data_IF_977111363654
#
_entry.id   IF_977111363654
#
_cell.length_a   1.000
_cell.length_b   1.000
_cell.length_c   1.000
_cell.angle_alpha   90.00
_cell.angle_beta   90.00
_cell.angle_gamma   90.00
#
_symmetry.space_group_name_H-M   'P 1'
#
loop_
_entity.id
_entity.type
_entity.pdbx_description
1 polymer ?
#
# COMPACT_ATOMS: atom_id res chain seq x y z
N UNK A 1 14.58 -14.00 5.25
CA UNK A 1 15.04 -13.07 6.04
C UNK A 1 15.39 -11.74 4.90
N UNK A 2 14.28 -10.77 5.72
CA UNK A 2 13.48 -9.52 4.22
C UNK A 2 14.31 -8.14 4.80
N UNK A 3 14.79 -7.36 3.84
CA UNK A 3 15.23 -6.31 4.00
C UNK A 3 14.54 -4.99 3.75
N UNK A 4 14.68 -4.47 3.84
CA UNK A 4 14.05 -2.69 3.71
C UNK A 4 15.07 -1.74 3.23
N UNK A 5 15.38 -0.69 2.55
CA UNK A 5 16.22 0.31 1.99
C UNK A 5 15.50 1.31 3.23
N UNK A 6 16.68 1.52 3.93
CA UNK A 6 16.59 2.92 5.03
C UNK A 6 16.78 4.50 3.83
N UNK A 7 16.21 5.31 4.30
CA UNK A 7 16.58 6.14 3.82
C UNK A 7 16.52 7.52 4.00
N UNK A 8 16.98 8.55 3.83
CA UNK A 8 16.64 9.74 4.70
C UNK A 8 15.76 10.67 4.42
N UNK A 9 15.00 11.97 4.70
CA UNK A 9 13.71 12.76 4.38
C UNK A 9 13.62 13.26 2.74
N UNK A 10 14.96 12.92 2.07
CA UNK A 10 15.15 13.30 0.72
C UNK A 10 14.78 11.99 -0.29
N UNK A 11 14.77 10.93 -0.22
CA UNK A 11 14.69 9.39 -0.07
C UNK A 11 16.25 8.83 -0.77
N UNK A 12 16.99 9.68 -0.40
CA UNK A 12 18.48 8.76 -0.50
C UNK A 12 18.82 7.88 0.33
N UNK A 13 19.10 6.65 -0.25
CA UNK A 13 19.66 5.23 0.19
C UNK A 13 20.54 5.63 1.24
N UNK A 14 20.83 5.54 2.70
CA UNK A 14 21.42 5.26 3.62
C UNK A 14 21.89 4.24 4.84
N UNK A 15 21.05 3.19 3.91
CA UNK A 15 21.32 1.99 3.98
C UNK A 15 20.41 0.72 3.77
N UNK A 16 20.66 -0.23 4.82
CA UNK A 16 19.35 -1.42 4.70
C UNK A 16 19.46 -1.83 6.16
N UNK A 17 17.98 -2.23 6.54
CA UNK A 17 17.44 -3.03 7.88
C UNK A 17 17.45 -4.07 6.88
N UNK A 18 17.22 -4.92 8.29
CA UNK A 18 16.23 -6.61 8.72
C UNK A 18 14.36 -5.97 8.70
N UNK A 19 13.81 -6.26 7.65
CA UNK A 19 11.85 -5.73 8.12
C UNK A 19 11.75 -5.30 9.38
N UNK A 20 11.51 -6.40 9.89
CA UNK A 20 11.05 -6.39 11.58
C UNK A 20 11.74 -5.56 12.44
N UNK A 21 13.32 -5.77 12.13
CA UNK A 21 13.83 -4.51 13.68
C UNK A 21 13.40 -3.18 12.90
N UNK A 22 13.39 -2.68 11.49
CA UNK A 22 12.88 -1.78 10.84
C UNK A 22 11.72 -1.30 11.40
N UNK A 23 10.60 -1.62 12.10
CA UNK A 23 9.44 -1.74 12.30
C UNK A 23 9.24 -1.49 14.09
N UNK A 24 10.62 -2.19 14.67
CA UNK A 24 10.27 -2.60 15.87
C UNK A 24 11.11 -1.13 16.58
N UNK A 25 12.38 -0.89 15.77
CA UNK A 25 13.06 0.72 15.92
C UNK A 25 13.17 1.23 14.89
N UNK A 26 11.64 2.01 15.20
CA UNK A 26 11.00 3.11 13.66
C UNK A 26 11.93 3.77 12.36
N UNK A 27 12.68 2.91 12.28
CA UNK A 27 13.53 3.67 11.15
C UNK A 27 12.76 3.84 10.19
N UNK A 28 12.89 5.36 9.17
CA UNK A 28 12.47 5.58 7.98
C UNK A 28 13.29 5.01 6.83
N UNK A 29 12.33 4.42 6.41
CA UNK A 29 12.76 3.31 5.01
C UNK A 29 11.25 3.50 3.86
N UNK A 30 11.93 3.20 2.70
CA UNK A 30 11.48 3.41 1.28
C UNK A 30 10.14 2.00 1.33
N UNK A 31 8.91 2.46 0.96
CA UNK A 31 7.73 1.53 0.70
C UNK A 31 7.14 2.41 -0.45
N UNK A 32 6.12 1.40 -0.81
CA UNK A 32 5.16 2.38 -2.34
C UNK A 32 3.82 1.26 -1.78
N UNK A 33 3.02 1.81 -2.05
CA UNK A 33 1.41 2.04 -1.92
C UNK A 33 0.60 2.19 -3.69
N UNK A 34 0.36 1.12 -3.79
CA UNK A 34 -0.97 0.64 -5.22
C UNK A 34 -2.20 1.12 -4.98
N UNK A 35 -3.21 1.82 -5.81
CA UNK A 35 -4.48 1.83 -6.04
C UNK A 35 -4.87 1.32 -7.35
N UNK A 36 -5.20 0.63 -7.70
CA UNK A 36 -5.88 -0.05 -9.07
C UNK A 36 -7.53 0.91 -8.85
N UNK A 37 -8.14 1.42 -9.77
CA UNK A 37 -9.01 1.85 -10.28
C UNK A 37 -9.85 0.81 -11.39
N UNK A 38 -10.80 0.25 -11.58
CA UNK A 38 -11.67 -0.57 -12.99
C UNK A 38 -12.04 0.92 -13.37
N UNK A 39 -12.88 0.59 -14.61
CA UNK A 39 -13.38 1.39 -15.32
C UNK A 39 -14.86 2.23 -15.11
N UNK A 40 -15.34 1.64 -14.04
CA UNK A 40 -16.14 2.39 -13.17
C UNK A 40 -15.67 3.45 -12.06
N UNK A 41 -14.67 3.77 -12.31
CA UNK A 41 -13.86 4.56 -10.99
C UNK A 41 -13.81 3.69 -9.68
N UNK A 42 -14.32 2.66 -9.18
CA UNK A 42 -14.40 2.02 -8.08
C UNK A 42 -12.51 1.63 -7.31
N UNK A 43 -12.40 1.51 -6.27
CA UNK A 43 -11.09 1.56 -5.80
C UNK A 43 -10.78 0.25 -5.83
N UNK A 44 -9.78 -1.03 -5.84
CA UNK A 44 -9.75 -2.30 -5.65
C UNK A 44 -9.02 -2.47 -4.38
N UNK A 45 -9.86 -2.90 -3.29
CA UNK A 45 -9.43 -2.98 -1.93
C UNK A 45 -8.96 -4.27 -1.75
N UNK A 46 -7.88 -4.09 -0.95
CA UNK A 46 -7.52 -5.94 -0.34
C UNK A 46 -7.72 -5.78 1.14
N UNK A 47 -8.04 -7.26 1.02
CA UNK A 47 -8.08 -8.10 3.15
C UNK A 47 -7.14 -7.91 3.01
N UNK A 48 -6.09 -7.75 3.87
CA UNK A 48 -4.49 -8.64 4.61
C UNK A 48 -4.93 -9.69 4.88
N UNK A 49 -4.33 -10.94 4.82
CA UNK A 49 -4.12 -12.10 5.28
C UNK A 49 -4.18 -12.28 6.81
N UNK A 50 -4.92 -12.65 7.31
CA UNK A 50 -5.37 -12.92 9.11
C UNK A 50 -3.62 -13.51 9.58
N UNK A 51 -2.73 -14.12 9.14
CA UNK A 51 -1.14 -14.71 9.59
C UNK A 51 -0.50 -13.89 9.26
N UNK A 52 -0.90 -12.54 8.68
CA UNK A 52 0.29 -11.21 8.21
C UNK A 52 0.37 -10.50 10.17
N UNK A 53 1.89 -10.42 10.32
CA UNK A 53 2.24 -9.58 11.29
C UNK A 53 2.38 -8.57 12.00
N UNK A 54 1.68 -7.68 11.44
CA UNK A 54 0.59 -6.25 12.14
C UNK A 54 -0.28 -6.36 11.15
N UNK A 55 -1.25 -5.46 11.42
CA UNK A 55 -2.73 -5.25 10.56
C UNK A 55 -3.35 -6.25 10.11
N UNK A 56 -3.39 -7.49 10.74
CA UNK A 56 -3.93 -9.18 10.22
C UNK A 56 -5.66 -8.20 9.70
N UNK A 57 -6.48 -9.31 8.70
CA UNK A 57 -7.69 -9.06 8.21
C UNK A 57 -8.31 -7.57 8.27
N UNK A 58 -7.24 -6.27 8.28
CA UNK A 58 -7.67 -5.19 8.04
C UNK A 58 -7.51 -4.79 6.15
N UNK A 59 -8.59 -4.31 5.90
CA UNK A 59 -8.72 -3.29 4.80
C UNK A 59 -7.97 -2.64 4.65
N UNK A 60 -7.43 -2.30 3.22
CA UNK A 60 -6.43 -1.63 2.71
C UNK A 60 -6.33 -1.39 1.30
N UNK A 61 -5.42 -0.86 0.67
CA UNK A 61 -5.24 -0.23 -0.94
C UNK A 61 -4.99 -1.52 -1.58
N UNK A 62 -5.20 -1.36 -3.01
CA UNK A 62 -4.99 -2.78 -4.02
C UNK A 62 -3.27 -3.32 -3.58
N UNK A 63 -2.58 -2.78 -2.86
CA UNK A 63 -1.01 -3.82 -2.76
C UNK A 63 -0.47 -2.38 -2.31
N UNK A 64 0.34 -3.08 -1.19
CA UNK A 64 1.83 -2.48 -0.35
C UNK A 64 2.82 -2.92 -0.06
N UNK A 65 4.27 -2.67 -0.08
CA UNK A 65 5.40 -3.28 -0.17
C UNK A 65 6.51 -2.30 0.15
N UNK A 66 7.21 -3.27 -0.11
CA UNK A 66 8.84 -2.50 -0.02
C UNK A 66 9.82 -2.75 -0.97
N UNK A 67 10.50 -1.89 -1.52
CA UNK A 67 11.67 -2.41 -2.68
C UNK A 67 12.67 -3.12 -2.01
N UNK A 68 13.12 -4.00 -2.49
CA UNK A 68 14.67 -4.73 -2.39
C UNK A 68 15.99 -4.04 -2.84
N UNK A 69 16.78 -4.59 -2.09
CA UNK A 69 18.22 -3.83 -2.57
C UNK A 69 18.51 -3.70 -4.37
N UNK A 70 18.69 -2.39 -4.81
CA UNK A 70 18.82 -2.25 -6.12
C UNK A 70 17.64 -3.01 -7.24
N UNK A 71 16.36 -2.47 -6.64
CA UNK A 71 15.17 -2.34 -7.11
C UNK A 71 14.39 -1.41 -7.52
N UNK A 72 13.97 -0.33 -8.52
CA UNK A 72 13.11 0.68 -8.36
C UNK A 72 11.89 0.26 -7.92
N UNK A 73 11.16 1.10 -7.43
CA UNK A 73 10.07 1.50 -6.95
C UNK A 73 9.22 1.14 -7.41
N UNK A 74 9.16 1.38 -8.88
CA UNK A 74 8.18 0.40 -9.91
C UNK A 74 8.36 -0.60 -9.91
N UNK A 75 9.98 -1.32 -10.18
CA UNK A 75 9.94 -2.80 -10.40
C UNK A 75 9.00 -3.69 -9.56
N UNK A 76 9.38 -3.20 -8.05
CA UNK A 76 9.07 -3.46 -6.71
C UNK A 76 7.54 -3.48 -6.94
N UNK A 77 6.83 -2.37 -7.29
CA UNK A 77 5.13 -2.36 -7.36
C UNK A 77 4.88 -3.61 -8.18
N UNK A 78 5.18 -3.48 -9.41
CA UNK A 78 4.68 -4.75 -10.62
C UNK A 78 5.10 -5.96 -9.85
N UNK A 79 6.18 -6.36 -9.62
CA UNK A 79 6.15 -7.26 -8.73
C UNK A 79 5.56 -8.23 -7.44
N UNK A 80 5.36 -6.95 -6.63
CA UNK A 80 4.04 -7.35 -5.74
C UNK A 80 2.85 -7.34 -6.12
N UNK A 81 2.80 -6.21 -6.67
CA UNK A 81 0.94 -6.44 -7.11
C UNK A 81 0.32 -8.14 -7.92
N UNK A 82 1.58 -8.15 -8.59
CA UNK A 82 1.57 -10.09 -9.19
C UNK A 82 1.77 -10.62 -8.25
N UNK A 83 2.68 -10.75 -7.47
CA UNK A 83 2.81 -11.98 -6.16
C UNK A 83 1.68 -12.16 -5.26
N UNK A 84 1.11 -10.94 -4.68
CA UNK A 84 -0.56 -10.66 -3.95
C UNK A 84 -1.79 -11.22 -4.73
N UNK A 85 -1.87 -9.76 -5.95
CA UNK A 85 -3.35 -9.70 -6.65
C UNK A 85 -2.84 -10.66 -8.11
N UNK A 86 -2.22 -11.12 -8.43
CA UNK A 86 -1.97 -11.66 -9.65
C UNK A 86 -2.15 -10.95 -10.91
N UNK A 87 -1.74 -9.70 -10.51
CA UNK A 87 -2.15 -8.76 -11.52
C UNK A 87 -0.72 -7.74 -12.27
N UNK A 88 -1.30 -7.57 -13.44
CA UNK A 88 -0.06 -6.38 -13.89
C UNK A 88 -1.42 -5.87 -15.02
N UNK A 89 -0.51 -4.44 -14.34
CA UNK A 89 -1.30 -3.27 -15.26
C UNK A 89 0.06 -2.04 -15.53
N UNK A 90 -0.36 -1.33 -16.23
CA UNK A 90 0.84 0.40 -16.30
C UNK A 90 0.38 0.91 -14.65
N UNK A 91 0.87 1.64 -14.51
CA UNK A 91 0.86 2.41 -13.41
C UNK A 91 1.53 3.59 -13.04
N UNK A 92 1.27 4.59 -12.60
CA UNK A 92 2.14 5.73 -12.68
C UNK A 92 2.31 6.33 -11.23
N UNK A 93 3.23 6.55 -11.01
CA UNK A 93 3.59 7.30 -9.55
C UNK A 93 3.46 8.82 -9.55
N UNK A 94 2.26 9.49 -8.66
CA UNK A 94 1.79 10.67 -8.93
C UNK A 94 2.38 11.04 -7.19
N UNK A 95 2.82 11.05 -6.24
CA UNK A 95 3.02 11.41 -5.41
C UNK A 95 3.77 10.23 -4.19
N UNK A 96 4.44 11.24 -3.16
CA UNK A 96 5.50 10.56 -2.49
C UNK A 96 5.01 11.50 -1.18
N UNK A 97 4.79 10.24 0.28
CA UNK A 97 4.63 11.63 1.56
C UNK A 97 5.84 10.71 2.37
N UNK A 98 6.21 11.31 3.97
CA UNK A 98 5.89 10.51 4.61
C UNK A 98 5.22 10.18 5.64
N UNK A 99 5.04 9.36 6.30
CA UNK A 99 4.43 8.97 8.13
C UNK A 99 4.89 8.06 8.87
N UNK A 100 4.40 8.18 10.20
CA UNK A 100 4.78 7.45 11.16
C UNK A 100 3.57 6.96 11.61
N UNK A 101 3.30 5.69 12.00
CA UNK A 101 1.96 5.14 12.48
C UNK A 101 2.17 4.00 13.21
N UNK A 102 1.49 4.14 14.52
CA UNK A 102 1.38 2.51 15.23
C UNK A 102 0.80 1.31 14.29
N UNK A 103 0.97 0.14 14.52
CA UNK A 103 0.56 -0.80 13.25
C UNK A 103 0.03 -2.18 14.44
N UNK A 104 0.26 -2.20 15.84
CA UNK A 104 -0.03 -2.87 16.50
C UNK A 104 1.01 -3.92 17.10
N UNK A 105 1.11 -4.67 17.82
CA UNK A 105 2.07 -5.35 18.62
C UNK A 105 3.26 -4.97 18.85
N UNK A 106 3.22 -3.44 19.41
CA UNK A 106 4.65 -3.00 19.36
C UNK A 106 5.49 -2.20 18.13
N UNK A 107 4.48 -2.29 16.94
CA UNK A 107 5.43 -2.06 15.56
C UNK A 107 5.28 -1.33 15.35
N UNK A 108 5.63 -0.26 14.99
CA UNK A 108 5.54 1.31 14.11
C UNK A 108 5.88 1.33 12.76
N UNK A 109 4.92 1.34 11.63
CA UNK A 109 5.37 1.70 10.26
C UNK A 109 6.24 3.13 10.51
N UNK A 110 7.25 3.29 9.85
CA UNK A 110 8.11 4.61 9.61
C UNK A 110 8.12 4.63 8.01
N UNK A 111 7.84 5.44 7.07
CA UNK A 111 7.89 4.55 5.89
C UNK A 111 8.15 6.25 4.63
N UNK A 112 8.88 6.23 3.59
CA UNK A 112 8.98 7.06 2.80
C UNK A 112 7.88 6.31 1.44
N UNK A 113 6.76 6.63 1.26
CA UNK A 113 5.87 6.13 0.59
C UNK A 113 5.66 6.63 -0.73
N UNK A 114 5.83 5.74 -1.74
CA UNK A 114 5.53 6.13 -3.32
C UNK A 114 3.99 5.09 -3.54
N UNK A 115 3.50 6.67 -4.03
CA UNK A 115 2.11 6.01 -4.36
C UNK A 115 1.85 5.87 -5.70
N UNK A 116 1.36 5.03 -6.53
CA UNK A 116 1.21 4.37 -7.29
C UNK A 116 -0.68 4.40 -8.18
N UNK A 117 -0.90 4.82 -8.59
CA UNK A 117 -2.39 4.44 -9.62
C UNK A 117 -2.30 4.33 -10.99
N UNK A 118 -3.21 3.15 -11.06
CA UNK A 118 -2.83 2.83 -12.45
C UNK A 118 -4.86 2.01 -12.80
N UNK A 119 -4.67 1.97 -13.76
CA UNK A 119 -6.50 1.06 -13.99
C UNK A 119 -6.63 -0.23 -14.49
N UNK A 120 -7.32 -1.03 -14.12
CA UNK A 120 -7.60 -2.59 -14.85
C UNK A 120 -8.90 -3.05 -14.19
N UNK A 121 -9.54 -3.40 -15.52
CA UNK A 121 -10.87 -4.55 -15.50
C UNK A 121 -10.46 -5.77 -14.99
N UNK A 122 -9.33 -6.27 -14.67
CA UNK A 122 -8.69 -7.80 -14.65
C UNK A 122 -9.26 -7.76 -13.42
N UNK A 123 -10.00 -9.56 -13.44
CA UNK A 123 -10.06 -10.04 -11.73
C UNK A 123 -9.04 -10.46 -10.99
N UNK A 124 -8.38 -10.23 -10.07
CA UNK A 124 -7.56 -10.59 -9.04
C UNK A 124 -7.38 -11.65 -9.37
N UNK A 125 -6.43 -12.64 -9.33
CA UNK A 125 -6.03 -13.98 -9.01
C UNK A 125 -4.99 -13.88 -7.74
N UNK A 126 -5.93 -13.71 -6.30
CA UNK A 126 -5.04 -13.72 -5.60
C UNK A 126 -4.48 -14.57 -4.69
N UNK A 127 -2.90 -14.19 -4.09
CA UNK A 127 -2.18 -15.24 -3.12
C UNK A 127 -2.71 -15.10 -1.99
N UNK A 128 -3.42 -16.57 -1.26
CA UNK A 128 -4.35 -16.78 -0.03
C UNK A 128 -3.31 -16.56 1.11
N UNK A 129 -1.98 -16.48 1.35
CA UNK A 129 -1.07 -15.88 2.25
C UNK A 129 -0.56 -15.10 2.24
N UNK A 130 -0.57 -14.06 1.77
CA UNK A 130 -1.21 -12.36 1.55
C UNK A 130 -2.29 -11.88 1.85
N UNK A 131 -3.29 -12.30 1.12
CA UNK A 131 -4.44 -11.40 1.27
C UNK A 131 -5.94 -12.44 1.04
N UNK A 132 -6.44 -11.88 1.77
CA UNK A 132 -7.77 -12.68 2.92
C UNK A 132 -8.98 -12.93 1.73
N UNK A 133 -9.16 -11.37 1.05
CA UNK A 133 -10.27 -10.99 0.70
C UNK A 133 -9.97 -9.81 -0.31
N UNK A 134 -10.94 -9.96 -1.36
CA UNK A 134 -10.94 -8.45 -2.12
C UNK A 134 -12.09 -7.72 -2.65
N UNK A 135 -12.46 -6.41 -2.88
CA UNK A 135 -13.44 -6.09 -3.51
C UNK A 135 -13.12 -4.97 -3.91
N UNK A 136 -14.27 -3.96 -5.29
CA UNK A 136 -14.17 -2.86 -5.46
C UNK A 136 -15.39 -1.83 -4.60
N UNK A 137 -15.27 -0.89 -4.35
CA UNK A 137 -15.65 0.00 -3.65
C UNK A 137 -15.72 1.50 -4.77
N UNK A 138 -16.80 2.27 -4.60
CA UNK A 138 -16.73 3.45 -4.75
C UNK A 138 -15.84 4.67 -3.87
N UNK A 139 -15.66 5.71 -4.11
CA UNK A 139 -14.76 6.43 -3.36
C UNK A 139 -15.96 7.24 -2.25
N UNK A 140 -16.67 7.18 -2.56
CA UNK A 140 -17.90 7.67 -2.01
C UNK A 140 -18.24 6.84 -0.94
N UNK A 141 -18.45 5.39 -1.20
CA UNK A 141 -18.60 4.47 -0.21
C UNK A 141 -17.69 3.98 0.30
N UNK A 142 -16.07 3.84 0.00
CA UNK A 142 -15.45 4.43 1.28
C UNK A 142 -14.98 5.71 1.85
N UNK A 143 -15.36 6.54 1.56
CA UNK A 143 -15.42 7.77 2.76
C UNK A 143 -16.71 7.85 3.72
N UNK A 144 -17.59 7.22 3.68
CA UNK A 144 -18.68 6.99 4.32
C UNK A 144 -17.90 5.80 5.50
N UNK A 145 -17.71 4.64 4.41
CA UNK A 145 -17.10 3.33 5.82
C UNK A 145 -16.06 3.51 6.47
N UNK A 146 -15.05 4.27 6.02
CA UNK A 146 -13.85 4.58 6.66
C UNK A 146 -14.43 5.28 7.66
N UNK A 147 -15.50 6.42 7.61
CA UNK A 147 -15.66 7.37 8.74
C UNK A 147 -16.82 6.59 9.72
N UNK A 148 -17.33 5.46 9.59
CA UNK A 148 -18.46 5.04 10.27
C UNK A 148 -17.21 3.62 11.45
N UNK A 149 -16.31 3.16 10.03
CA UNK A 149 -15.76 1.67 10.93
C UNK A 149 -13.99 1.76 10.76
N UNK A 150 -13.68 3.19 11.43
CA UNK A 150 -12.30 3.22 10.57
C UNK A 150 -11.14 2.12 11.78
N UNK A 151 -11.38 1.10 12.39
CA UNK A 151 -10.72 0.19 12.98
C UNK A 151 -10.76 -0.93 11.74
N UNK A 152 -11.59 -0.77 10.51
CA UNK A 152 -11.42 -2.09 9.58
C UNK A 152 -10.58 -1.56 8.33
N UNK A 153 -9.84 -0.63 9.01
CA UNK A 153 -8.74 -0.03 7.53
C UNK A 153 -7.75 0.31 8.32
N UNK A 154 -6.56 -0.07 7.42
CA UNK A 154 -5.10 -0.03 7.65
C UNK A 154 -4.95 1.86 8.41
N UNK A 155 -3.29 2.04 9.26
CA UNK A 155 -3.10 3.45 9.39
C UNK A 155 -2.67 4.37 7.95
N UNK A 156 -1.79 3.45 7.54
CA UNK A 156 -1.41 4.02 6.34
C UNK A 156 -2.50 4.21 5.02
N UNK A 157 -3.66 3.45 4.89
CA UNK A 157 -4.54 3.90 4.02
C UNK A 157 -5.59 4.90 4.75
N UNK A 158 -5.63 4.89 5.76
CA UNK A 158 -6.69 6.27 5.82
C UNK A 158 -5.91 7.47 6.01
N UNK A 159 -4.57 7.35 6.34
CA UNK A 159 -3.77 8.89 6.70
C UNK A 159 -3.60 9.20 5.02
N UNK A 160 -3.58 8.51 3.91
CA UNK A 160 -2.93 9.11 2.40
C UNK A 160 -4.65 9.04 1.49
N UNK A 161 -5.68 8.63 2.00
CA UNK A 161 -6.92 7.98 1.41
C UNK A 161 -7.28 9.77 0.63
N UNK A 162 -7.31 11.30 1.23
CA UNK A 162 -7.65 12.22 1.01
C UNK A 162 -7.03 12.90 -0.17
N UNK A 163 -5.58 12.49 -0.42
CA UNK A 163 -4.47 13.03 -1.03
C UNK A 163 -4.72 11.55 -2.24
N UNK A 164 -4.79 10.65 -2.18
CA UNK A 164 -4.81 9.83 -3.16
C UNK A 164 -6.01 9.96 -4.45
N UNK A 165 -7.33 10.19 -3.31
CA UNK A 165 -8.64 10.50 -4.13
C UNK A 165 -8.38 11.99 -5.02
N UNK A 166 -7.60 12.88 -4.23
CA UNK A 166 -7.73 14.22 -5.18
C UNK A 166 -6.60 13.72 -6.43
N UNK A 167 -5.45 13.19 -6.37
CA UNK A 167 -4.97 13.08 -7.75
C UNK A 167 -5.65 11.45 -8.58
N UNK A 168 -6.32 10.77 -7.94
CA UNK A 168 -7.19 9.86 -9.12
C UNK A 168 -8.29 10.80 -9.68
N UNK A 169 -8.95 12.21 -8.72
CA UNK A 169 -9.75 12.70 -9.31
C UNK A 169 -9.00 13.36 -10.61
N UNK A 170 -8.04 14.20 -10.47
CA UNK A 170 -6.99 14.98 -11.45
C UNK A 170 -6.57 13.73 -12.85
N UNK A 171 -6.22 12.46 -12.58
CA UNK A 171 -5.89 11.54 -13.52
C UNK A 171 -7.17 10.96 -14.23
N UNK A 172 -8.72 11.15 -14.21
CA UNK A 172 -9.82 11.13 -14.24
C UNK A 172 -10.11 9.66 -14.14
N UNK A 173 -9.45 8.95 -12.93
CA UNK A 173 -9.61 6.86 -12.49
C UNK A 173 -11.10 7.38 -11.39
N UNK A 174 -11.74 8.66 -10.84
CA UNK A 174 -12.73 7.92 -10.40
C UNK A 174 -13.80 9.78 -10.58
#
# INVERSE_FOLDING_TARGET
MEYVVLVDESDNEIGQMEKQAAHIEPHLHRAFSIFLFNSKGELLMQQRALSKYHSPGLWTNTCCSHPRASETTAEAASRRLMEEMGMRCEMHEVYTFIYKAPVGQGLTEHEFDHVFIGQSDDIPCINTEEVASWKYMTIDDLSIDIALYPEHYTEWFKITFEEMTHHAGLLGKI
#
